data_IF_752118088378
#
_entry.id   IF_752118088378
#
_cell.length_a   1.000
_cell.length_b   1.000
_cell.length_c   1.000
_cell.angle_alpha   90.00
_cell.angle_beta   90.00
_cell.angle_gamma   90.00
#
_symmetry.space_group_name_H-M   'P 1'
#
loop_
_entity.id
_entity.type
_entity.pdbx_description
1 polymer ?
#
# COMPACT_ATOMS: atom_id res chain seq x y z
N UNK A 1 19.57 -6.11 -0.36
CA UNK A 1 18.37 -5.68 1.30
C UNK A 1 18.02 -4.96 0.49
N UNK A 2 16.13 -5.45 0.85
CA UNK A 2 14.97 -4.65 -0.27
C UNK A 2 14.76 -3.41 1.09
N UNK A 3 14.97 -2.09 -0.66
CA UNK A 3 14.72 -0.77 -0.32
C UNK A 3 13.26 -0.90 1.24
N UNK A 4 12.51 -1.47 1.16
CA UNK A 4 11.22 -1.50 2.02
C UNK A 4 11.89 -2.11 3.68
N UNK A 5 12.56 -3.32 3.76
CA UNK A 5 13.50 -3.59 4.84
C UNK A 5 14.05 -2.43 5.61
N UNK A 6 14.49 -1.48 5.23
CA UNK A 6 14.89 0.12 5.37
C UNK A 6 13.98 0.65 6.27
N UNK A 7 12.90 0.79 5.18
CA UNK A 7 11.96 1.73 5.39
C UNK A 7 10.99 1.25 6.67
N UNK A 8 11.03 -0.14 6.72
CA UNK A 8 9.86 -1.05 7.94
C UNK A 8 10.08 -0.01 9.10
N UNK A 9 11.31 -0.01 9.78
CA UNK A 9 11.37 0.62 11.30
C UNK A 9 10.63 2.05 11.40
N UNK A 10 10.47 2.84 10.30
CA UNK A 10 9.60 4.24 10.30
C UNK A 10 8.46 3.86 9.86
N UNK A 11 7.68 3.07 9.23
CA UNK A 11 6.69 2.62 8.57
C UNK A 11 5.40 2.61 9.65
N UNK A 12 4.45 3.24 9.36
CA UNK A 12 3.33 2.67 9.83
C UNK A 12 2.60 1.58 10.51
N UNK A 13 2.54 1.30 11.76
CA UNK A 13 2.40 0.21 12.50
C UNK A 13 0.59 -0.07 12.66
N UNK A 14 0.24 -1.31 12.75
CA UNK A 14 -1.01 -1.38 12.94
C UNK A 14 -1.76 -0.68 14.16
N UNK A 15 -2.76 0.08 14.65
CA UNK A 15 -3.56 0.73 15.33
C UNK A 15 -5.21 0.23 15.12
N UNK A 16 -5.56 -0.14 16.28
CA UNK A 16 -6.80 -1.15 16.53
C UNK A 16 -7.71 0.12 16.10
N UNK A 17 -7.43 0.94 16.11
CA UNK A 17 -8.29 2.13 15.69
C UNK A 17 -8.11 2.21 13.89
N UNK A 18 -9.67 2.30 13.25
CA UNK A 18 -9.45 2.88 11.92
C UNK A 18 -9.07 4.27 11.62
N UNK A 19 -8.18 4.16 10.58
CA UNK A 19 -8.31 5.54 10.44
C UNK A 19 -9.42 6.23 8.92
N UNK A 20 -9.27 7.43 8.57
CA UNK A 20 -10.33 7.85 7.75
C UNK A 20 -10.68 6.92 6.78
N UNK A 21 -9.61 6.45 6.05
CA UNK A 21 -9.47 5.56 4.51
C UNK A 21 -9.75 4.79 4.87
N UNK A 22 -9.45 3.75 5.58
CA UNK A 22 -10.13 2.32 6.24
C UNK A 22 -11.09 2.56 6.53
N UNK A 23 -11.80 3.66 7.39
CA UNK A 23 -13.69 3.48 7.51
C UNK A 23 -14.26 3.95 6.24
N UNK A 24 -14.07 4.60 5.75
CA UNK A 24 -14.75 5.08 4.29
C UNK A 24 -14.50 3.82 3.44
N UNK A 25 -13.27 2.87 3.46
CA UNK A 25 -13.15 1.63 2.52
C UNK A 25 -14.53 0.88 3.20
N UNK A 26 -14.23 0.29 4.40
CA UNK A 26 -14.66 -0.85 4.80
C UNK A 26 -16.54 -0.23 4.71
N UNK A 27 -16.94 0.74 5.24
CA UNK A 27 -18.28 1.25 5.28
C UNK A 27 -18.95 1.17 3.63
N UNK A 28 -17.75 1.39 2.22
CA UNK A 28 -18.16 1.41 1.34
C UNK A 28 -18.26 -0.38 0.91
N UNK A 29 -17.16 -0.72 1.09
CA UNK A 29 -17.58 -2.33 1.00
C UNK A 29 -18.60 -3.34 0.75
N UNK A 30 -19.16 -2.95 3.05
CA UNK A 30 -20.64 -2.95 3.70
C UNK A 30 -21.60 -2.91 2.54
N UNK A 31 -21.59 -1.64 2.09
CA UNK A 31 -22.78 -1.40 1.41
C UNK A 31 -22.62 -2.16 0.10
N UNK A 32 -21.77 -2.52 -0.92
CA UNK A 32 -22.03 -2.72 -1.39
C UNK A 32 -21.90 -4.61 -1.34
N UNK A 33 -22.32 -4.98 0.05
CA UNK A 33 -22.87 -6.11 0.72
C UNK A 33 -21.42 -7.10 0.63
N UNK A 34 -20.23 -6.60 0.47
CA UNK A 34 -18.94 -7.62 0.68
C UNK A 34 -18.69 -7.64 1.75
N UNK A 35 -18.17 -8.87 2.46
CA UNK A 35 -17.81 -9.24 3.94
C UNK A 35 -16.81 -9.97 3.47
N UNK A 36 -15.80 -9.93 4.74
CA UNK A 36 -14.74 -10.86 4.94
C UNK A 36 -14.89 -11.94 5.80
N UNK A 37 -16.32 -11.95 6.76
CA UNK A 37 -16.66 -13.14 7.04
C UNK A 37 -16.48 -14.12 6.38
N UNK A 38 -15.59 -15.34 7.75
CA UNK A 38 -15.37 -16.49 7.14
C UNK A 38 -14.88 -16.54 5.58
N UNK A 39 -14.20 -16.02 5.06
CA UNK A 39 -13.44 -15.99 3.74
C UNK A 39 -11.58 -16.20 4.29
N UNK A 40 -11.18 -16.92 2.82
CA UNK A 40 -9.44 -16.91 2.59
C UNK A 40 -9.66 -15.55 1.78
N UNK A 41 -8.46 -15.21 2.51
CA UNK A 41 -8.08 -13.73 2.14
C UNK A 41 -6.68 -13.99 1.93
N UNK A 42 -5.75 -13.45 0.53
CA UNK A 42 -4.45 -13.06 0.81
C UNK A 42 -4.64 -11.66 0.47
N UNK A 43 -3.65 -11.31 1.19
CA UNK A 43 -3.21 -9.87 1.23
C UNK A 43 -1.78 -9.66 0.75
N UNK A 44 -1.95 -9.01 -0.57
CA UNK A 44 -0.47 -8.73 -1.08
C UNK A 44 0.43 -7.47 -1.23
N UNK A 45 1.59 -7.44 -0.62
CA UNK A 45 2.55 -6.38 -0.47
C UNK A 45 1.61 -5.79 1.07
N UNK A 46 1.77 -6.81 1.99
CA UNK A 46 0.55 -7.07 3.58
C UNK A 46 1.84 -5.10 4.20
N UNK A 47 2.67 -5.49 3.97
CA UNK A 47 3.37 -4.62 4.76
C UNK A 47 4.01 -4.73 6.46
N UNK A 48 4.00 -3.82 7.08
CA UNK A 48 3.75 -4.30 8.72
C UNK A 48 1.99 -4.86 9.07
N UNK A 49 1.18 -4.74 7.89
CA UNK A 49 0.06 -5.76 8.04
C UNK A 49 -1.25 -4.24 8.83
N UNK A 50 -0.77 -2.88 8.33
CA UNK A 50 -1.66 -1.98 8.69
C UNK A 50 -3.28 -1.98 8.33
N UNK A 51 -3.57 -3.23 7.26
CA UNK A 51 -4.82 -3.68 7.15
C UNK A 51 -4.87 -4.95 7.11
N UNK A 52 -4.27 -6.27 7.00
CA UNK A 52 -4.12 -7.03 7.32
C UNK A 52 -4.86 -7.94 8.63
N UNK A 53 -4.14 -6.86 9.95
CA UNK A 53 -4.51 -6.96 11.09
C UNK A 53 -6.10 -6.39 11.25
N UNK A 54 -6.83 -5.73 10.55
CA UNK A 54 -8.27 -5.71 10.39
C UNK A 54 -8.99 -6.60 9.60
N UNK A 55 -8.62 -6.92 8.77
CA UNK A 55 -9.01 -8.19 7.83
C UNK A 55 -9.05 -9.53 8.60
N UNK A 56 -8.03 -9.78 9.44
CA UNK A 56 -8.00 -11.12 10.23
C UNK A 56 -9.14 -11.28 10.89
N UNK A 57 -9.69 -9.85 11.83
CA UNK A 57 -10.63 -10.30 12.96
C UNK A 57 -12.05 -10.55 12.39
N UNK A 58 -12.64 -10.87 10.59
CA UNK A 58 -13.89 -11.48 10.48
C UNK A 58 -13.03 -12.86 9.87
N UNK A 59 -11.91 -12.38 8.58
CA UNK A 59 -11.84 -14.00 7.87
C UNK A 59 -11.50 -14.41 8.53
N UNK A 60 -11.54 -16.02 8.17
CA UNK A 60 -11.65 -17.30 8.41
C UNK A 60 -9.68 -17.81 8.65
N UNK A 61 -9.15 -17.21 7.53
CA UNK A 61 -7.63 -17.09 7.44
C UNK A 61 -7.24 -16.37 6.58
N UNK A 62 -5.77 -15.51 6.47
CA UNK A 62 -5.36 -14.98 6.32
C UNK A 62 -3.84 -15.11 5.52
N UNK A 63 -3.34 -15.19 4.68
CA UNK A 63 -1.99 -14.88 3.52
C UNK A 63 -1.51 -13.84 3.17
N UNK A 64 -0.60 -13.60 4.31
CA UNK A 64 -0.01 -11.62 4.24
C UNK A 64 1.28 -12.20 3.15
N UNK A 65 1.05 -11.81 2.15
CA UNK A 65 2.55 -11.56 1.38
C UNK A 65 3.20 -10.72 1.30
N UNK A 66 4.68 -10.11 1.15
CA UNK A 66 5.34 -8.96 1.14
C UNK A 66 6.75 -9.86 0.90
N UNK A 67 7.33 -9.28 0.04
CA UNK A 67 8.96 -9.35 -0.20
C UNK A 67 10.03 -8.55 0.73
N UNK A 68 9.61 -8.19 1.76
CA UNK A 68 10.34 -7.32 2.84
C UNK A 68 10.47 -7.61 4.13
N UNK A 69 11.08 -8.89 4.52
CA UNK A 69 11.39 -9.74 5.48
C UNK A 69 10.81 -9.03 6.96
N UNK A 70 11.51 -7.69 7.03
CA UNK A 70 11.64 -6.92 8.45
C UNK A 70 10.21 -6.02 8.04
N UNK A 71 9.16 -5.90 7.02
CA UNK A 71 7.65 -5.48 7.28
C UNK A 71 7.04 -6.83 7.69
N UNK A 72 7.63 -8.04 7.01
CA UNK A 72 6.62 -9.49 8.16
C UNK A 72 6.86 -9.45 9.66
N UNK A 73 8.24 -9.06 10.03
CA UNK A 73 8.12 -9.87 11.32
C UNK A 73 7.71 -8.41 12.25
N UNK A 74 7.67 -7.51 11.41
CA UNK A 74 6.61 -6.57 12.25
C UNK A 74 5.04 -6.71 12.63
N UNK A 75 4.47 -7.01 11.21
CA UNK A 75 3.10 -7.94 11.02
C UNK A 75 3.35 -8.67 12.57
N UNK A 76 4.04 -9.97 12.25
CA UNK A 76 3.87 -10.99 13.50
C UNK A 76 4.38 -10.63 14.47
N UNK A 77 4.94 -9.63 15.01
CA UNK A 77 4.88 -9.01 16.03
C UNK A 77 3.47 -8.53 16.85
N UNK A 78 3.04 -7.76 16.08
CA UNK A 78 1.42 -6.64 16.18
C UNK A 78 0.40 -8.03 16.06
N UNK A 79 0.29 -8.79 15.17
CA UNK A 79 -0.54 -9.80 15.16
C UNK A 79 -0.34 -10.75 16.96
N UNK A 80 0.47 -11.14 17.09
CA UNK A 80 0.73 -11.71 18.59
C UNK A 80 0.30 -10.62 19.78
N UNK A 81 0.82 -9.56 19.46
CA UNK A 81 0.49 -8.48 20.62
C UNK A 81 -1.31 -8.55 20.59
N UNK A 82 -1.76 -8.36 19.30
CA UNK A 82 -3.01 -8.01 19.15
C UNK A 82 -4.12 -10.30 19.16
N UNK A 83 -3.55 -10.82 19.41
CA UNK A 83 -4.15 -11.88 20.06
C UNK A 83 -4.65 -12.66 18.44
N UNK A 84 -3.90 -12.59 17.36
CA UNK A 84 -4.47 -12.86 16.09
C UNK A 84 -3.81 -13.77 15.76
N UNK A 85 -4.40 -15.11 15.18
CA UNK A 85 -3.87 -16.04 15.12
C UNK A 85 -4.25 -16.88 13.93
N UNK A 86 -5.27 -16.60 12.94
CA UNK A 86 -5.79 -16.70 11.65
C UNK A 86 -4.61 -16.09 10.64
N UNK A 87 -3.60 -15.94 10.73
CA UNK A 87 -2.89 -15.46 10.00
C UNK A 87 -1.30 -15.92 9.73
N UNK A 88 -1.19 -16.58 8.10
CA UNK A 88 0.08 -16.78 7.91
C UNK A 88 0.89 -15.76 7.02
N UNK A 89 2.08 -15.65 7.61
CA UNK A 89 2.99 -14.88 6.36
C UNK A 89 3.87 -15.54 5.55
N UNK A 90 4.53 -14.58 3.98
CA UNK A 90 4.93 -15.27 3.11
C UNK A 90 5.87 -14.27 2.63
N UNK A 91 7.16 -14.76 2.93
CA UNK A 91 7.80 -13.82 2.27
C UNK A 91 8.63 -14.19 0.87
N UNK A 92 7.80 -13.47 -0.32
CA UNK A 92 8.13 -13.95 -1.61
C UNK A 92 7.74 -12.67 -2.04
N UNK A 93 7.65 -12.32 -3.32
CA UNK A 93 7.56 -11.11 -4.27
C UNK A 93 5.91 -11.82 -4.79
N UNK A 94 5.25 -10.72 -5.53
CA UNK A 94 3.79 -11.36 -6.21
C UNK A 94 4.28 -12.32 -6.98
N UNK A 95 4.91 -11.95 -7.87
CA UNK A 95 5.25 -13.24 -9.31
C UNK A 95 5.61 -14.58 -9.15
N UNK A 96 6.88 -14.45 -8.04
CA UNK A 96 7.06 -15.84 -7.55
C UNK A 96 6.45 -16.42 -6.69
N UNK A 97 5.21 -15.83 -5.79
CA UNK A 97 4.30 -16.66 -5.63
C UNK A 97 3.55 -17.39 -6.90
N UNK A 98 3.01 -16.65 -7.16
CA UNK A 98 1.69 -16.97 -8.41
C UNK A 98 2.60 -17.97 -9.34
N UNK A 99 4.11 -17.94 -9.59
CA UNK A 99 4.37 -19.14 -10.07
C UNK A 99 4.65 -20.22 -9.92
N UNK A 100 4.68 -20.13 -8.05
CA UNK A 100 4.76 -21.33 -7.87
C UNK A 100 3.63 -21.84 -6.59
N UNK A 101 2.30 -21.35 -6.96
CA UNK A 101 1.04 -21.54 -5.98
C UNK A 101 0.45 -21.52 -7.02
N UNK A 102 -0.87 -22.69 -6.94
CA UNK A 102 -2.23 -22.63 -7.36
C UNK A 102 -3.24 -22.37 -6.78
N UNK A 103 -2.81 -21.70 -5.22
CA UNK A 103 -4.02 -21.58 -4.66
C UNK A 103 -5.29 -20.14 -5.23
N UNK A 104 -6.27 -20.80 -4.66
CA UNK A 104 -7.21 -19.61 -5.24
C UNK A 104 -8.03 -19.22 -3.45
N UNK A 105 -8.61 -17.98 -3.71
CA UNK A 105 -9.37 -16.92 -2.60
C UNK A 105 -10.29 -16.73 -2.62
N UNK A 106 -10.88 -16.49 -1.40
CA UNK A 106 -12.21 -15.89 -1.60
C UNK A 106 -12.31 -14.38 -2.13
N UNK A 107 -11.09 -13.66 -1.52
CA UNK A 107 -10.69 -12.25 -1.72
C UNK A 107 -9.21 -12.30 -1.81
N UNK A 108 -8.60 -11.39 -2.85
CA UNK A 108 -7.58 -11.03 -3.16
C UNK A 108 -7.60 -9.36 -2.82
N UNK A 109 -6.68 -8.76 -1.38
CA UNK A 109 -6.74 -7.46 -1.20
C UNK A 109 -5.20 -6.81 -1.48
N UNK A 110 -5.44 -5.79 -1.74
CA UNK A 110 -3.99 -4.96 -2.05
C UNK A 110 -3.79 -3.48 -1.70
N UNK A 111 -2.91 -3.25 -0.77
CA UNK A 111 -3.16 -1.71 -0.84
C UNK A 111 -1.90 -0.84 -0.50
N UNK A 112 -1.50 -0.06 -1.68
CA UNK A 112 -1.08 0.64 -1.61
C UNK A 112 0.41 0.04 -1.97
N UNK A 113 0.49 -1.37 -2.51
CA UNK A 113 1.90 -2.04 -2.69
C UNK A 113 2.38 -1.62 -4.29
N UNK A 114 3.44 -1.68 -4.47
CA UNK A 114 3.93 -1.46 -5.86
C UNK A 114 4.24 -3.37 -6.35
N UNK A 115 3.26 -3.93 -5.76
CA UNK A 115 3.40 -5.63 -6.44
C UNK A 115 3.29 -6.21 -7.54
N UNK A 116 2.04 -5.24 -8.32
CA UNK A 116 1.67 -5.12 -9.90
C UNK A 116 2.37 -4.33 -10.49
N UNK A 117 3.50 -4.54 -11.04
CA UNK A 117 4.42 -4.29 -12.04
C UNK A 117 4.08 -4.19 -14.02
N UNK A 118 3.42 -5.10 -14.14
CA UNK A 118 3.14 -5.43 -15.70
C UNK A 118 1.28 -5.90 -15.74
N UNK A 119 1.28 -5.78 -17.22
CA UNK A 119 0.04 -6.86 -17.20
C UNK A 119 -0.15 -7.93 -17.12
N UNK A 120 1.07 -8.78 -17.33
CA UNK A 120 1.24 -10.19 -16.19
C UNK A 120 0.87 -10.25 -14.91
N UNK A 121 0.65 -9.41 -14.33
CA UNK A 121 0.78 -9.38 -12.68
C UNK A 121 -0.56 -8.99 -12.28
N UNK A 122 -1.30 -8.28 -13.42
CA UNK A 122 -2.88 -7.91 -13.59
C UNK A 122 -3.58 -8.94 -13.45
N UNK A 123 -3.14 -10.11 -14.78
CA UNK A 123 -4.04 -11.00 -15.32
C UNK A 123 -3.70 -11.91 -14.04
N UNK A 124 -2.65 -12.12 -13.40
CA UNK A 124 -2.56 -12.96 -12.44
C UNK A 124 -3.02 -12.23 -10.62
N UNK A 125 -3.18 -11.26 -10.88
CA UNK A 125 -4.26 -10.47 -9.63
C UNK A 125 -5.81 -10.93 -9.58
N UNK A 126 -6.10 -10.88 -10.96
CA UNK A 126 -7.30 -11.24 -11.45
C UNK A 126 -7.70 -12.62 -11.64
N UNK A 127 -6.57 -13.64 -11.32
CA UNK A 127 -7.08 -15.05 -11.74
C UNK A 127 -6.81 -15.68 -10.11
N UNK A 128 -6.85 -14.72 -9.14
CA UNK A 128 -6.45 -15.42 -8.17
C UNK A 128 -7.58 -15.23 -6.84
N UNK A 129 -8.47 -14.57 -6.53
CA UNK A 129 -9.51 -15.22 -6.45
C UNK A 129 -10.96 -14.28 -6.98
N UNK A 130 -12.18 -14.37 -6.37
CA UNK A 130 -13.46 -14.44 -6.35
C UNK A 130 -13.68 -12.97 -6.77
N UNK A 131 -13.05 -12.08 -5.59
CA UNK A 131 -13.52 -10.54 -5.01
C UNK A 131 -11.99 -10.00 -5.25
N UNK A 132 -11.27 -9.31 -6.16
CA UNK A 132 -10.73 -8.13 -5.89
C UNK A 132 -10.41 -6.84 -5.38
N UNK A 133 -10.16 -6.84 -4.31
CA UNK A 133 -9.93 -5.21 -3.57
C UNK A 133 -8.75 -4.29 -3.86
N UNK A 134 -8.76 -3.10 -5.28
CA UNK A 134 -7.50 -3.11 -5.04
C UNK A 134 -7.71 -1.32 -4.55
N UNK A 135 -6.07 -0.71 -3.57
CA UNK A 135 -6.64 0.56 -2.88
C UNK A 135 -5.10 1.03 -3.63
N UNK A 136 -5.29 2.39 -4.32
CA UNK A 136 -4.47 2.59 -5.02
C UNK A 136 -4.25 4.49 -5.09
N UNK A 137 -2.75 4.90 -4.92
CA UNK A 137 -2.52 6.49 -5.44
C UNK A 137 -3.91 6.76 -6.87
N UNK A 138 -4.48 8.38 -7.00
CA UNK A 138 -4.64 8.11 -8.27
C UNK A 138 -3.12 9.49 -8.44
N UNK A 139 -3.55 9.88 -9.72
CA UNK A 139 -1.90 10.76 -10.35
C UNK A 139 -2.12 12.00 -9.18
N UNK A 140 -3.04 12.35 -8.23
CA UNK A 140 -3.23 13.63 -7.54
C UNK A 140 -2.53 13.28 -6.20
N UNK A 141 -1.38 13.71 -5.66
CA UNK A 141 -0.51 14.00 -4.38
C UNK A 141 0.11 14.82 -4.63
N UNK A 142 -0.21 15.91 -3.44
CA UNK A 142 0.61 17.50 -3.23
C UNK A 142 1.61 16.95 -1.83
N UNK A 143 2.67 17.52 -1.78
CA UNK A 143 3.05 17.44 -0.08
C UNK A 143 3.65 18.87 0.05
N UNK A 144 3.40 19.79 0.72
CA UNK A 144 3.78 21.27 0.90
C UNK A 144 5.41 20.85 1.49
N UNK A 145 6.25 19.75 1.50
CA UNK A 145 7.84 19.73 2.38
C UNK A 145 8.53 19.29 1.10
N UNK A 146 7.81 18.30 0.24
CA UNK A 146 8.48 17.51 -0.91
C UNK A 146 8.47 17.98 -2.33
N UNK A 147 7.25 18.83 -2.63
CA UNK A 147 7.14 19.60 -3.71
C UNK A 147 8.17 20.44 -4.23
N UNK A 148 8.12 21.77 -2.88
CA UNK A 148 9.75 22.73 -3.15
C UNK A 148 10.79 21.56 -3.51
N UNK A 149 11.02 20.55 -2.97
CA UNK A 149 12.38 19.82 -2.92
C UNK A 149 12.67 19.26 -4.15
N UNK A 150 11.38 18.74 -5.16
CA UNK A 150 11.53 17.58 -6.00
C UNK A 150 11.35 19.14 -7.70
N UNK A 151 10.68 20.70 -7.36
CA UNK A 151 11.18 21.70 -8.30
C UNK A 151 12.39 22.03 -7.93
N UNK A 152 13.37 22.43 -7.34
CA UNK A 152 14.40 22.82 -7.27
C UNK A 152 15.73 21.55 -8.09
N UNK A 153 15.18 20.19 -7.99
CA UNK A 153 15.40 19.51 -8.88
C UNK A 153 15.33 19.18 -9.98
N UNK A 154 14.65 20.53 -10.61
CA UNK A 154 13.74 20.91 -11.85
C UNK A 154 12.65 19.43 -12.35
N UNK A 155 11.57 18.86 -11.15
CA UNK A 155 10.93 17.92 -11.43
C UNK A 155 9.77 18.01 -10.41
N UNK A 156 8.70 17.18 -10.99
CA UNK A 156 7.63 17.00 -10.20
C UNK A 156 7.86 16.08 -8.92
N UNK A 157 7.05 16.10 -8.25
CA UNK A 157 6.45 14.74 -7.69
C UNK A 157 6.14 14.14 -7.46
N UNK A 158 5.97 12.86 -8.72
CA UNK A 158 5.48 12.34 -9.21
C UNK A 158 5.22 11.17 -8.26
N UNK A 159 3.62 10.79 -7.92
CA UNK A 159 3.49 9.54 -7.56
C UNK A 159 3.74 8.46 -8.50
N UNK A 160 4.15 7.37 -8.12
CA UNK A 160 4.57 6.11 -8.85
C UNK A 160 3.35 5.50 -9.71
N UNK A 161 3.51 6.66 -10.88
CA UNK A 161 2.31 6.20 -12.29
C UNK A 161 3.18 5.75 -13.33
N UNK A 162 2.85 4.73 -13.66
CA UNK A 162 3.04 3.61 -15.16
C UNK A 162 1.15 3.34 -14.78
N UNK A 163 1.59 2.80 -16.26
CA UNK A 163 0.19 2.22 -16.68
C UNK A 163 -0.56 1.07 -15.65
N UNK A 164 -2.08 1.77 -14.72
CA UNK A 164 -1.79 0.68 -13.75
C UNK A 164 -3.13 -0.24 -13.63
N UNK A 165 -3.47 -0.64 -12.66
CA UNK A 165 -4.87 -1.68 -12.97
C UNK A 165 -5.85 -1.25 -13.12
N UNK A 166 -6.45 0.45 -13.21
CA UNK A 166 -7.90 0.70 -13.81
C UNK A 166 -7.32 0.78 -15.49
N UNK A 167 -5.76 1.03 -15.65
CA UNK A 167 -6.32 1.69 -17.27
C UNK A 167 -6.61 -0.11 -17.79
N UNK A 168 -5.65 -0.98 -17.07
CA UNK A 168 -5.61 -2.61 -17.93
C UNK A 168 -7.38 -2.89 -17.72
N UNK A 169 -8.02 -2.70 -16.64
CA UNK A 169 -9.36 -3.13 -16.44
C UNK A 169 -10.36 -2.52 -17.76
N UNK A 170 -10.12 -1.13 -18.01
CA UNK A 170 -10.73 0.11 -19.11
C UNK A 170 -10.00 -0.94 -20.68
N UNK A 171 -9.11 -1.15 -20.87
CA UNK A 171 -8.69 -1.86 -22.00
C UNK A 171 -8.84 -2.92 -22.35
N UNK A 172 -9.16 -3.99 -21.14
CA UNK A 172 -9.88 -5.04 -21.15
C UNK A 172 -11.17 -5.34 -21.02
N UNK A 173 -12.00 -4.08 -20.97
CA UNK A 173 -13.64 -4.06 -20.82
C UNK A 173 -14.27 -5.05 -19.88
N UNK A 174 -13.42 -5.19 -19.00
CA UNK A 174 -13.58 -5.89 -17.32
C UNK A 174 -14.12 -4.90 -16.37
N UNK A 175 -15.48 -4.99 -15.85
CA UNK A 175 -16.16 -4.60 -15.24
C UNK A 175 -15.29 -4.45 -13.75
N UNK A 176 -15.40 -2.81 -13.22
CA UNK A 176 -15.21 -3.14 -11.74
C UNK A 176 -16.07 -1.57 -11.27
N UNK A 177 -16.37 -1.93 -9.81
CA UNK A 177 -17.02 -0.72 -9.34
C UNK A 177 -15.55 0.04 -8.88
N UNK A 178 -15.61 1.48 -8.54
CA UNK A 178 -14.59 2.21 -8.58
C UNK A 178 -15.15 3.50 -7.46
N UNK A 179 -14.61 3.71 -6.54
CA UNK A 179 -14.85 5.36 -5.57
C UNK A 179 -13.33 6.07 -5.51
N UNK A 180 -13.47 7.15 -5.32
CA UNK A 180 -12.44 7.94 -4.89
C UNK A 180 -12.48 8.57 -3.75
N UNK A 181 -11.32 8.40 -2.84
CA UNK A 181 -11.42 9.21 -1.72
C UNK A 181 -10.35 10.59 -1.62
N UNK A 182 -10.79 11.60 -0.96
CA UNK A 182 -9.74 12.63 -0.83
C UNK A 182 -8.95 12.22 0.76
N UNK A 183 -7.94 12.36 0.60
CA UNK A 183 -6.98 12.44 2.05
C UNK A 183 -6.27 13.59 2.25
N UNK A 184 -6.40 14.29 3.46
CA UNK A 184 -5.62 15.19 4.18
C UNK A 184 -4.84 14.22 5.71
N UNK A 185 -3.23 14.37 5.30
CA UNK A 185 -3.02 13.86 6.53
C UNK A 185 -1.55 15.31 7.26
N UNK A 186 -1.58 15.20 8.40
CA UNK A 186 0.06 15.62 8.64
C UNK A 186 0.55 14.72 9.40
N UNK A 187 1.95 15.01 9.02
CA UNK A 187 3.05 13.97 9.72
C UNK A 187 3.96 14.94 10.31
N UNK A 188 3.95 14.51 11.76
CA UNK A 188 5.37 15.18 12.06
C UNK A 188 6.48 14.23 11.69
N UNK A 189 7.90 15.08 11.70
CA UNK A 189 8.99 14.60 10.92
C UNK A 189 10.11 15.50 12.15
N UNK A 190 11.01 14.65 12.84
CA UNK A 190 11.84 14.98 13.32
C UNK A 190 12.93 15.79 11.78
N UNK A 191 13.85 17.11 11.81
CA UNK A 191 14.88 17.28 10.97
C UNK A 191 15.48 16.27 9.80
N UNK A 192 16.08 14.96 10.96
CA UNK A 192 16.64 13.69 10.35
C UNK A 192 15.95 12.86 9.57
N UNK A 193 14.50 12.68 10.18
CA UNK A 193 13.38 12.35 9.81
C UNK A 193 12.99 12.74 8.20
N UNK A 194 12.65 14.23 8.14
CA UNK A 194 12.42 14.69 7.38
C UNK A 194 13.22 14.56 6.32
N UNK A 195 14.78 14.89 6.26
CA UNK A 195 15.82 14.91 5.43
C UNK A 195 15.74 13.30 4.42
N UNK A 196 15.70 12.44 5.80
CA UNK A 196 15.68 10.90 5.44
C UNK A 196 14.40 10.55 4.53
N UNK A 197 13.04 11.02 4.90
CA UNK A 197 12.27 10.70 3.91
C UNK A 197 12.57 11.64 2.21
N UNK A 198 12.57 12.53 2.32
CA UNK A 198 13.11 13.11 1.21
C UNK A 198 14.35 12.75 -0.11
N UNK A 199 15.44 12.06 0.74
CA UNK A 199 16.33 11.50 0.17
C UNK A 199 16.11 10.20 -0.41
N UNK A 200 15.06 9.65 0.43
CA UNK A 200 14.40 7.87 -0.09
C UNK A 200 13.36 8.49 -1.12
N UNK A 201 12.39 9.77 -1.28
CA UNK A 201 11.73 9.72 -2.53
C UNK A 201 12.54 9.74 -3.71
N UNK A 202 13.31 11.30 -2.97
CA UNK A 202 14.62 11.61 -4.25
C UNK A 202 15.04 9.91 -5.63
N UNK A 203 15.14 9.04 -4.56
CA UNK A 203 15.92 8.34 -4.83
C UNK A 203 14.82 7.43 -5.56
N UNK A 204 13.75 7.05 -5.14
CA UNK A 204 12.89 6.10 -5.47
C UNK A 204 12.51 6.91 -7.30
N UNK A 205 12.56 8.23 -7.17
CA UNK A 205 12.11 8.80 -8.39
C UNK A 205 13.53 8.72 -9.27
N UNK A 206 14.34 8.34 -9.23
CA UNK A 206 15.54 7.88 -9.70
C UNK A 206 16.84 8.99 -9.50
N UNK A 207 16.46 10.04 -8.37
CA UNK A 207 17.33 11.44 -8.45
C UNK A 207 18.27 11.03 -7.09
N UNK A 208 19.77 11.23 -8.03
CA UNK A 208 20.61 10.97 -6.69
C UNK A 208 21.19 12.50 -6.50
N UNK A 209 21.38 12.56 -4.79
CA UNK A 209 21.29 13.72 -4.41
C UNK A 209 22.17 13.66 -2.43
N UNK A 210 22.91 14.49 -2.38
CA UNK A 210 23.78 14.25 -1.23
C UNK A 210 22.46 14.53 0.19
N UNK A 211 23.17 14.49 1.00
CA UNK A 211 22.36 14.70 2.61
C UNK A 211 22.23 16.19 2.98
N UNK A 212 23.48 16.78 1.99
CA UNK A 212 23.53 18.32 1.91
C UNK A 212 23.27 18.90 1.76
N UNK A 213 22.85 18.81 0.38
CA UNK A 213 22.04 19.15 -0.29
C UNK A 213 20.11 19.38 0.04
N UNK A 214 20.12 18.16 0.35
CA UNK A 214 18.74 18.25 1.08
C UNK A 214 18.21 18.61 2.65
N UNK A 215 19.62 18.90 3.49
CA UNK A 215 19.18 19.45 4.80
C UNK A 215 18.97 20.64 4.66
N UNK A 216 19.15 21.69 3.68
CA UNK A 216 19.14 22.95 3.31
C UNK A 216 18.10 23.13 2.97
N UNK A 217 17.25 22.53 3.06
CA UNK A 217 15.53 22.60 2.92
C UNK A 217 14.69 22.42 4.51
N UNK A 218 15.94 21.83 5.13
CA UNK A 218 15.47 21.38 6.39
C UNK A 218 16.07 22.21 7.75
N UNK A 219 15.39 22.86 8.36
CA UNK A 219 15.74 24.06 9.34
C UNK A 219 15.82 22.78 10.69
N UNK A 220 14.35 23.12 11.21
CA UNK A 220 14.18 22.19 12.37
C UNK A 220 12.88 21.24 11.94
N UNK A 221 12.51 20.76 13.44
CA UNK A 221 11.63 19.62 12.97
C UNK A 221 10.44 20.30 12.32
N UNK A 222 9.47 19.26 11.62
CA UNK A 222 8.59 19.72 10.09
C UNK A 222 7.29 18.83 10.82
N UNK A 223 6.43 19.81 10.21
CA UNK A 223 4.62 19.52 9.84
C UNK A 223 4.63 18.74 8.32
N UNK A 224 4.49 17.99 7.73
CA UNK A 224 4.47 17.70 6.61
C UNK A 224 2.88 17.83 6.42
N UNK A 225 2.13 18.38 5.32
CA UNK A 225 1.02 18.09 4.81
C UNK A 225 0.55 17.41 3.76
N UNK A 226 0.52 16.26 3.79
CA UNK A 226 0.26 15.70 2.19
C UNK A 226 -1.54 15.36 1.68
N UNK A 227 -1.47 15.96 0.87
CA UNK A 227 -2.97 15.74 0.29
C UNK A 227 -3.02 14.59 -0.87
N UNK A 228 -3.79 13.47 -0.78
CA UNK A 228 -3.92 12.69 -2.26
C UNK A 228 -4.99 12.11 -2.02
N UNK A 229 -5.64 11.41 -3.16
CA UNK A 229 -6.94 11.03 -3.90
C UNK A 229 -6.29 9.44 -3.83
N UNK A 230 -7.22 8.76 -3.11
CA UNK A 230 -6.84 7.21 -3.04
C UNK A 230 -8.03 6.53 -4.20
N UNK A 231 -7.74 6.03 -5.11
CA UNK A 231 -8.88 5.44 -5.40
C UNK A 231 -9.09 3.51 -5.21
N UNK A 232 -10.24 3.07 -4.78
CA UNK A 232 -10.83 2.18 -4.63
C UNK A 232 -11.09 1.13 -5.63
N UNK A 233 -10.32 -0.10 -6.24
CA UNK A 233 -11.06 -0.55 -7.51
C UNK A 233 -11.70 -1.96 -6.53
N UNK A 234 -12.85 -2.11 -7.26
CA UNK A 234 -14.00 -3.67 -6.91
C UNK A 234 -13.85 -4.54 -8.13
N UNK A 235 -13.35 -5.73 -8.19
CA UNK A 235 -13.63 -6.37 -9.20
C UNK A 235 -14.32 -7.66 -9.20
N UNK A 236 -15.32 -7.99 -9.48
CA UNK A 236 -16.23 -9.38 -9.00
C UNK A 236 -16.11 -9.79 -10.57
N UNK A 237 -16.13 -10.98 -10.54
CA UNK A 237 -16.08 -12.27 -11.64
C UNK A 237 -17.66 -12.36 -11.14
N UNK A 238 -18.55 -12.54 -11.49
CA UNK A 238 -19.82 -12.83 -11.30
C UNK A 238 -20.01 -13.50 -12.48
#
# INVERSE_FOLDING_TARGET
>A
MNLWDKKAKTYARYQNTLNTIQKQTFEYLQNLKISFQDKSIIDIGCGTGVWTLHLAKEAKEILALDSANTMLEILQEDAKTHTISNLKTLNLDFESFYKNNNAKFDLAFLSMSPALQNEKDYTNFLNLAKIKIYLGWTDYRKSDFLDPIFKYFNTEFKGFYKKDLENYLLEKNIFFHKIVFDETRKVQRTKEEAIENALWHLSMNKITTSKEAVSSFVENDIIETIESKIKLLIINNL
#
